data_IF_791814032346
#
_entry.id   IF_791814032346
#
_cell.length_a   1.000
_cell.length_b   1.000
_cell.length_c   1.000
_cell.angle_alpha   90.00
_cell.angle_beta   90.00
_cell.angle_gamma   90.00
#
_symmetry.space_group_name_H-M   'P 1'
#
loop_
_entity.id
_entity.type
_entity.pdbx_description
1 polymer ?
#
# COMPACT_ATOMS: atom_id res chain seq x y z
N UNK A 1 -5.70 7.28 -13.01
CA UNK A 1 -6.43 6.24 -12.79
C UNK A 1 -5.15 4.76 -12.72
N UNK A 2 -4.27 4.20 -13.75
CA UNK A 2 -3.70 2.91 -13.85
C UNK A 2 -2.03 3.41 -13.58
N UNK A 3 -1.47 4.77 -13.50
CA UNK A 3 -0.10 5.38 -12.67
C UNK A 3 -0.10 4.84 -11.37
N UNK A 4 -1.08 4.93 -10.93
CA UNK A 4 -1.27 4.82 -8.87
C UNK A 4 -1.29 2.98 -8.80
N UNK A 5 -1.81 2.29 -9.70
CA UNK A 5 -1.78 0.95 -9.40
C UNK A 5 0.19 0.13 -9.81
N UNK A 6 1.09 0.80 -10.53
CA UNK A 6 2.31 0.51 -10.36
C UNK A 6 3.28 -0.03 -9.07
N UNK A 7 4.43 -0.94 -9.63
CA UNK A 7 4.50 -1.26 -8.03
C UNK A 7 5.36 -0.20 -7.60
N UNK A 8 5.77 -0.37 -6.34
CA UNK A 8 6.50 0.59 -5.56
C UNK A 8 7.72 0.85 -5.95
N UNK A 9 8.06 2.14 -6.34
CA UNK A 9 9.69 2.73 -6.53
C UNK A 9 10.58 2.55 -5.58
N UNK A 10 11.12 1.92 -5.68
CA UNK A 10 12.01 1.84 -4.36
C UNK A 10 13.34 2.97 -4.54
N UNK A 11 13.72 3.41 -5.30
CA UNK A 11 14.61 4.88 -5.69
C UNK A 11 15.88 4.10 -6.52
N UNK A 12 17.30 5.00 -6.81
CA UNK A 12 18.01 4.44 -7.42
C UNK A 12 18.93 3.51 -7.01
N UNK A 13 18.94 3.40 -5.50
CA UNK A 13 19.88 2.99 -5.35
C UNK A 13 19.28 0.79 -4.80
N UNK A 14 18.11 0.64 -4.88
CA UNK A 14 17.26 -0.47 -4.74
C UNK A 14 16.96 -1.19 -6.44
N UNK A 15 16.26 -0.35 -7.11
CA UNK A 15 15.63 -0.64 -8.58
C UNK A 15 16.62 -1.30 -9.19
N UNK A 16 15.42 -2.34 -10.08
CA UNK A 16 16.67 -3.49 -11.09
C UNK A 16 17.14 -4.29 -10.10
N UNK A 17 17.64 -4.29 -9.03
CA UNK A 17 18.41 -5.21 -8.50
C UNK A 17 17.67 -6.61 -7.67
N UNK A 18 18.59 -7.31 -7.46
CA UNK A 18 18.24 -8.62 -6.87
C UNK A 18 16.92 -8.42 -6.00
N UNK A 19 15.82 -9.50 -5.66
CA UNK A 19 14.85 -9.12 -4.49
C UNK A 19 15.47 -9.56 -3.20
N UNK A 20 16.76 -10.18 -3.04
CA UNK A 20 17.65 -10.36 -1.96
C UNK A 20 17.74 -8.49 -1.26
N UNK A 21 18.01 -7.96 -1.69
CA UNK A 21 18.20 -6.46 -1.26
C UNK A 21 16.14 -6.13 -0.35
N UNK A 22 15.89 -6.80 -0.52
CA UNK A 22 14.23 -6.51 0.04
C UNK A 22 13.99 -6.57 1.90
N UNK A 23 15.09 -7.25 1.70
CA UNK A 23 15.05 -7.27 3.32
C UNK A 23 15.69 -5.84 3.84
N UNK A 24 16.90 -5.30 3.17
CA UNK A 24 17.09 -4.13 4.02
C UNK A 24 16.10 -2.88 3.52
N UNK A 25 14.89 -3.04 2.51
CA UNK A 25 14.04 -2.22 2.30
C UNK A 25 12.70 -2.40 3.70
N UNK A 26 12.42 -3.49 3.81
CA UNK A 26 11.30 -4.15 5.16
C UNK A 26 12.09 -3.48 6.23
N UNK A 27 13.45 -4.07 6.39
CA UNK A 27 13.54 -3.07 7.68
C UNK A 27 13.50 -1.54 7.61
N UNK A 28 13.70 -0.77 6.85
CA UNK A 28 13.14 0.47 7.01
C UNK A 28 11.75 0.55 7.38
N UNK A 29 10.71 -0.26 6.32
CA UNK A 29 9.67 -0.25 6.65
C UNK A 29 8.89 -1.07 7.92
N UNK A 30 9.15 -1.44 8.34
CA UNK A 30 9.49 -2.18 9.88
C UNK A 30 9.62 -1.02 10.83
N UNK A 31 10.75 -0.32 10.72
CA UNK A 31 10.74 0.94 11.49
C UNK A 31 9.73 1.75 11.62
N UNK A 32 9.45 2.39 10.16
CA UNK A 32 8.78 3.61 9.97
C UNK A 32 8.15 3.25 8.80
N UNK A 33 6.88 2.85 8.44
CA UNK A 33 6.13 3.09 7.54
C UNK A 33 6.09 4.65 6.34
N UNK A 34 6.42 5.30 7.23
CA UNK A 34 6.70 6.65 6.51
C UNK A 34 8.02 7.28 6.18
N UNK A 35 8.98 6.23 6.23
CA UNK A 35 10.26 6.29 5.87
C UNK A 35 10.46 6.10 4.53
N UNK A 36 11.18 6.22 3.70
CA UNK A 36 11.34 5.78 2.24
C UNK A 36 12.57 5.83 1.85
N UNK A 37 13.14 4.54 1.48
CA UNK A 37 14.53 4.86 0.86
C UNK A 37 14.70 5.75 0.18
N UNK A 38 16.34 6.14 0.26
CA UNK A 38 16.61 7.18 -0.74
C UNK A 38 16.22 7.50 -2.15
N UNK A 39 15.79 8.59 -2.27
CA UNK A 39 14.51 8.91 -3.55
C UNK A 39 13.32 8.04 -3.96
N UNK A 40 13.47 7.25 -2.61
CA UNK A 40 12.19 6.33 -3.48
C UNK A 40 10.84 6.64 -2.86
N UNK A 41 9.64 5.77 -2.64
CA UNK A 41 8.43 5.84 -1.85
C UNK A 41 8.40 5.05 -0.78
N UNK A 42 7.86 5.49 0.24
CA UNK A 42 7.37 4.89 1.44
C UNK A 42 6.27 3.76 1.51
N UNK A 43 5.31 3.19 2.54
CA UNK A 43 4.75 2.35 2.45
C UNK A 43 2.97 3.45 2.54
N UNK A 44 3.61 4.33 3.30
CA UNK A 44 2.81 5.55 3.43
C UNK A 44 2.50 6.03 1.90
N UNK A 45 3.34 6.57 1.47
CA UNK A 45 3.17 7.28 -0.22
C UNK A 45 2.12 5.88 -0.59
N UNK A 46 2.78 4.69 -1.26
CA UNK A 46 2.37 3.91 -1.69
C UNK A 46 0.25 3.64 -1.23
N UNK A 47 0.26 3.94 -0.17
CA UNK A 47 -1.16 3.70 0.55
C UNK A 47 -1.52 4.76 0.24
N UNK A 48 -1.20 5.98 0.19
CA UNK A 48 -1.88 7.24 -0.05
C UNK A 48 -2.23 7.50 -1.65
N UNK A 49 -1.58 6.85 -2.40
CA UNK A 49 -2.26 7.10 -3.93
C UNK A 49 -3.24 5.71 -4.17
N UNK A 50 -3.06 4.31 -3.50
CA UNK A 50 -3.89 3.39 -3.66
C UNK A 50 -5.26 3.88 -2.62
N UNK A 51 -5.73 4.53 -2.10
CA UNK A 51 -6.42 5.27 -1.59
C UNK A 51 -7.14 6.09 -2.67
N UNK A 52 -6.54 6.82 -3.45
CA UNK A 52 -6.96 7.86 -4.42
C UNK A 52 -7.38 6.98 -5.37
N UNK A 53 -6.74 5.57 -5.68
CA UNK A 53 -7.52 4.92 -6.73
C UNK A 53 -9.56 3.83 -6.24
N UNK A 54 -9.07 3.68 -4.82
CA UNK A 54 -9.98 3.31 -4.11
C UNK A 54 -11.44 4.43 -4.23
N UNK A 55 -10.71 5.57 -3.94
CA UNK A 55 -12.47 6.71 -3.94
C UNK A 55 -12.53 6.83 -5.39
N UNK A 56 -11.77 6.71 -6.12
CA UNK A 56 -12.15 6.82 -7.96
C UNK A 56 -12.68 5.74 -8.29
N UNK A 57 -12.64 4.66 -8.10
CA UNK A 57 -13.41 3.16 -8.44
C UNK A 57 -14.72 3.14 -7.67
N UNK A 58 -14.85 3.66 -6.48
CA UNK A 58 -16.24 3.62 -5.77
C UNK A 58 -17.06 4.15 -6.26
N UNK A 59 -16.57 5.70 -6.64
CA UNK A 59 -17.48 6.82 -7.23
C UNK A 59 -17.81 6.15 -8.54
N UNK A 60 -17.10 5.41 -9.61
CA UNK A 60 -17.34 4.99 -11.10
C UNK A 60 -17.74 3.81 -11.55
N UNK A 61 -17.37 3.26 -10.22
CA UNK A 61 -18.29 1.76 -10.40
C UNK A 61 -18.88 1.16 -9.39
N UNK A 62 -19.78 1.89 -8.61
CA UNK A 62 -20.22 2.25 -7.24
C UNK A 62 -21.43 0.83 -7.78
N UNK A 63 -21.43 -0.28 -7.00
CA UNK A 63 -22.45 -1.61 -7.15
C UNK A 63 -21.84 -2.52 -8.19
N UNK A 64 -20.63 -2.57 -8.61
CA UNK A 64 -20.20 -3.46 -9.44
C UNK A 64 -19.35 -4.29 -8.94
N UNK A 65 -18.40 -5.45 -9.30
CA UNK A 65 -17.59 -6.42 -9.03
C UNK A 65 -16.51 -5.67 -9.70
N UNK A 66 -15.07 -5.38 -9.29
CA UNK A 66 -14.15 -4.82 -9.37
C UNK A 66 -12.73 -5.69 -8.90
N UNK A 67 -11.75 -5.70 -10.34
CA UNK A 67 -11.11 -6.69 -9.91
C UNK A 67 -9.42 -5.60 -9.91
N UNK A 68 -8.91 -5.60 -9.13
CA UNK A 68 -7.62 -4.73 -9.36
C UNK A 68 -6.45 -5.43 -9.73
N UNK A 69 -5.63 -5.22 -10.78
CA UNK A 69 -4.49 -6.07 -11.17
C UNK A 69 -2.99 -5.19 -10.87
N UNK A 70 -2.54 -5.86 -9.68
CA UNK A 70 -1.06 -4.72 -9.92
C UNK A 70 0.26 -5.55 -9.47
N UNK A 71 0.46 -5.38 -8.54
CA UNK A 71 2.18 -5.79 -8.03
C UNK A 71 1.97 -6.09 -6.58
N UNK A 72 2.84 -6.97 -5.97
CA UNK A 72 3.01 -7.65 -5.42
C UNK A 72 3.32 -6.70 -3.77
N UNK A 73 3.94 -5.70 -3.94
CA UNK A 73 3.87 -4.80 -2.55
C UNK A 73 2.97 -3.69 -2.34
N UNK A 74 2.23 -3.14 -3.67
CA UNK A 74 1.37 -2.29 -3.71
C UNK A 74 -0.16 -3.59 -2.93
N UNK A 75 -0.34 -3.90 -3.37
CA UNK A 75 -1.60 -5.14 -3.23
C UNK A 75 -0.96 -5.63 -1.85
N UNK A 76 -0.38 -5.98 -1.22
CA UNK A 76 -0.14 -5.99 0.65
C UNK A 76 -0.35 -5.06 0.55
N UNK A 77 -0.26 -3.58 0.60
CA UNK A 77 -0.59 -2.60 1.30
C UNK A 77 -1.94 -2.29 1.16
N UNK A 78 -2.41 -1.99 0.01
CA UNK A 78 -3.87 -2.09 -0.51
C UNK A 78 -4.57 -3.25 0.91
N UNK A 79 -4.27 -4.14 0.92
CA UNK A 79 -4.94 -5.16 2.07
C UNK A 79 -4.92 -4.70 3.21
N UNK A 80 -3.71 -4.40 3.73
CA UNK A 80 -3.35 -3.79 5.32
C UNK A 80 -4.26 -2.06 5.20
N UNK A 81 -4.65 -1.57 3.71
CA UNK A 81 -5.40 0.00 4.01
C UNK A 81 -7.13 -0.46 4.20
N UNK A 82 -7.66 -1.99 3.37
CA UNK A 82 -8.67 -2.20 3.45
C UNK A 82 -8.99 -2.80 4.91
N UNK A 83 -8.28 -3.48 5.48
CA UNK A 83 -8.01 -4.20 6.70
C UNK A 83 -8.49 -2.94 8.10
N UNK A 84 -7.79 -1.64 7.59
CA UNK A 84 -7.66 -1.10 8.46
C UNK A 84 -9.12 -0.20 8.30
N UNK A 85 -9.76 0.17 7.43
CA UNK A 85 -11.00 0.61 6.49
C UNK A 85 -12.11 0.10 7.36
N UNK A 86 -11.84 -1.19 7.62
CA UNK A 86 -13.17 -2.02 7.70
C UNK A 86 -13.29 -2.35 9.38
N UNK A 87 -12.33 -1.69 9.88
CA UNK A 87 -12.08 -1.43 11.16
C UNK A 87 -12.56 -0.42 11.95
N UNK A 88 -11.97 0.60 10.84
CA UNK A 88 -12.51 2.69 10.98
C UNK A 88 -12.39 2.76 9.95
N UNK A 89 -13.55 3.32 8.98
CA UNK A 89 -14.00 3.55 7.53
C UNK A 89 -13.13 5.03 7.83
N UNK A 90 -13.45 6.29 9.01
CA UNK A 90 -12.42 7.32 8.47
C UNK A 90 -10.94 7.00 8.15
N UNK A 91 -10.64 5.90 8.26
CA UNK A 91 -9.06 5.10 8.13
C UNK A 91 -8.36 5.78 6.74
N UNK A 92 -9.54 5.81 5.82
CA UNK A 92 -9.50 6.16 4.49
C UNK A 92 -8.78 7.23 4.19
N UNK A 93 -9.68 8.32 5.00
CA UNK A 93 -9.63 9.77 4.42
C UNK A 93 -7.84 9.69 5.45
N UNK A 94 -8.17 9.37 6.53
CA UNK A 94 -6.64 9.39 6.81
C UNK A 94 -5.58 9.25 6.24
N UNK A 95 -5.57 8.11 5.57
CA UNK A 95 -4.20 7.33 4.66
C UNK A 95 -3.63 8.59 3.65
N UNK A 96 -5.26 8.20 2.93
CA UNK A 96 -5.19 9.60 1.72
C UNK A 96 -4.59 11.16 2.36
N UNK A 97 -5.37 11.82 3.23
CA UNK A 97 -4.42 12.99 3.37
C UNK A 97 -3.35 12.95 4.38
N UNK A 98 -2.96 11.73 4.28
CA UNK A 98 -1.19 11.27 4.74
C UNK A 98 -0.82 12.14 6.23
N UNK A 99 -1.98 11.75 7.15
CA UNK A 99 -2.08 12.32 8.06
C UNK A 99 -1.21 11.48 9.71
N UNK A 100 0.04 12.19 9.37
CA UNK A 100 1.49 11.28 10.51
C UNK A 100 0.77 11.62 11.67
N UNK A 101 -0.24 12.14 11.85
CA UNK A 101 -0.88 12.62 13.17
C UNK A 101 -1.59 11.56 14.35
N UNK A 102 -2.11 10.51 13.24
CA UNK A 102 -2.96 9.99 13.42
C UNK A 102 -1.85 8.12 14.15
N UNK A 103 -2.35 8.17 15.71
CA UNK A 103 -1.09 6.35 15.99
C UNK A 103 -2.14 5.35 15.29
N UNK A 104 -2.96 5.49 14.86
CA UNK A 104 -3.41 4.21 14.03
C UNK A 104 -3.02 3.54 12.76
N UNK A 105 -2.28 5.04 12.24
CA UNK A 105 -2.29 4.77 10.53
C UNK A 105 -0.75 3.93 10.29
N UNK A 106 -0.09 4.14 10.98
CA UNK A 106 1.87 3.83 11.37
C UNK A 106 1.05 2.04 11.62
N UNK A 107 0.63 2.13 12.59
CA UNK A 107 0.46 0.60 13.08
C UNK A 107 -0.25 -0.05 12.40
N UNK A 108 -1.29 -0.20 11.21
CA UNK A 108 -1.91 -0.51 10.51
C UNK A 108 -1.17 -0.97 8.93
N UNK A 109 -0.04 0.01 9.07
CA UNK A 109 0.59 0.06 7.63
C UNK A 109 2.05 -1.06 7.65
N UNK A 110 2.24 -0.28 9.21
CA UNK A 110 3.43 -1.50 9.68
C UNK A 110 3.27 -3.31 9.18
N UNK A 111 1.58 -3.49 8.60
CA UNK A 111 1.32 -4.58 8.71
C UNK A 111 1.36 -5.17 7.47
N UNK A 112 1.53 -4.64 6.30
CA UNK A 112 1.35 -4.83 5.14
C UNK A 112 1.64 -6.47 4.53
N UNK A 113 2.88 -6.61 5.50
CA UNK A 113 3.61 -8.10 4.84
C UNK A 113 2.45 -8.92 5.49
N UNK A 114 1.85 -8.95 6.39
CA UNK A 114 1.11 -9.98 6.74
C UNK A 114 0.23 -10.57 5.52
N UNK A 115 -0.27 -9.62 4.66
CA UNK A 115 -0.84 -9.65 3.47
C UNK A 115 -0.15 -10.03 2.38
N UNK A 116 0.93 -10.98 2.60
CA UNK A 116 1.34 -11.83 1.51
C UNK A 116 0.87 -11.86 0.28
N UNK A 117 1.19 -12.00 -0.91
CA UNK A 117 0.18 -12.57 -1.90
C UNK A 117 1.32 -13.68 -3.07
N UNK A 118 0.69 -14.85 -2.98
CA UNK A 118 1.54 -15.93 -3.82
C UNK A 118 1.93 -15.34 -5.36
N UNK A 119 2.33 -16.14 -6.05
CA UNK A 119 2.61 -15.35 -7.49
C UNK A 119 1.48 -15.97 -8.14
N UNK A 120 0.63 -14.95 -8.99
CA UNK A 120 -0.58 -14.68 -9.37
C UNK A 120 -1.65 -15.18 -8.50
N UNK A 121 -1.67 -15.09 -7.59
CA UNK A 121 -2.86 -15.29 -6.35
C UNK A 121 -3.80 -13.93 -6.62
N UNK A 122 -5.21 -14.66 -6.72
CA UNK A 122 -6.02 -14.03 -6.80
C UNK A 122 -7.10 -14.03 -5.44
N UNK A 123 -7.08 -12.94 -4.63
CA UNK A 123 -7.61 -12.67 -3.38
C UNK A 123 -8.72 -11.88 -2.99
N UNK A 124 -9.49 -12.36 -2.34
CA UNK A 124 -10.83 -11.45 -1.70
C UNK A 124 -10.04 -9.88 -0.71
N UNK A 125 -10.50 -9.03 -1.31
CA UNK A 125 -9.96 -7.78 0.04
C UNK A 125 -10.99 -8.30 1.06
N UNK A 126 -10.26 -7.78 2.31
CA UNK A 126 -10.64 -7.82 3.74
C UNK A 126 -11.85 -7.33 4.57
#
# INVERSE_FOLDING_TARGET
ATVELRERYFGPSYELLSHEKYAEVWAIDEADPFLAPEGGESVADVASRLAGVLFSTDVEFHGSAVLIVSHGDPLQIFQAVLSGAKENPSFLDEVAGLKKESLVVPSVLSQHRKFALNTAELRQVV
#
